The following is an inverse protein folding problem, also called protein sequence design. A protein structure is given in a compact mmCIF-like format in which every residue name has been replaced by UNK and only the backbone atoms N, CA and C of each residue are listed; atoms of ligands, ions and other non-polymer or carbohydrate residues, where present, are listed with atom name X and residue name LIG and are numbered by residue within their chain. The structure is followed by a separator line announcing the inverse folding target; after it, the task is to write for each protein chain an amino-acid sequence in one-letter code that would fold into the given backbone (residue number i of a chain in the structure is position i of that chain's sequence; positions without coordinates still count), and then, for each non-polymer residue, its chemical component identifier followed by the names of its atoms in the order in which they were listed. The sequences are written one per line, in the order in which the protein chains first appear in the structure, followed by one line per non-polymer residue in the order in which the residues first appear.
data_IF_445487256933
#
_entry.id   IF_445487256933
#
_cell.length_a   1.000
_cell.length_b   1.000
_cell.length_c   1.000
_cell.angle_alpha   90.00
_cell.angle_beta   90.00
_cell.angle_gamma   90.00
#
_symmetry.space_group_name_H-M   'P 1'
#
loop_
_entity.id
_entity.type
_entity.pdbx_description
1 polymer ?
#
# COMPACT_ATOMS: atom_id res chain seq x y z
N UNK A 1 -23.12 8.62 -12.86
CA UNK A 1 -22.15 7.63 -11.86
C UNK A 1 -23.18 6.34 -12.30
N UNK A 2 -22.49 5.60 -12.90
CA UNK A 2 -22.93 4.35 -12.82
C UNK A 2 -22.22 2.94 -12.42
N UNK A 3 -21.62 3.37 -10.86
CA UNK A 3 -21.10 2.59 -10.16
C UNK A 3 -21.21 3.22 -8.81
N UNK A 4 -21.32 2.11 -8.04
CA UNK A 4 -21.47 2.80 -6.53
C UNK A 4 -20.21 3.34 -5.88
N UNK A 5 -19.95 2.40 -4.58
CA UNK A 5 -18.57 3.13 -3.61
C UNK A 5 -17.68 2.69 -4.22
N UNK A 6 -16.05 3.81 -4.56
CA UNK A 6 -15.28 2.80 -4.84
C UNK A 6 -14.91 2.15 -4.16
N UNK A 7 -13.83 1.04 -4.33
CA UNK A 7 -13.07 -0.11 -3.61
C UNK A 7 -11.40 0.36 -4.02
N UNK A 8 -10.63 0.02 -2.81
CA UNK A 8 -9.42 0.41 -3.55
C UNK A 8 -8.50 -0.47 -2.61
N UNK A 9 -6.98 -0.39 -3.05
CA UNK A 9 -6.25 -1.54 -2.31
C UNK A 9 -4.90 -1.12 -2.32
N UNK A 10 -3.97 -1.40 -1.54
CA UNK A 10 -2.84 -0.67 -1.42
C UNK A 10 -1.95 -1.77 -0.83
N UNK A 11 -1.07 -2.50 -1.18
CA UNK A 11 0.45 -3.07 -0.58
C UNK A 11 1.37 -2.50 0.51
N UNK A 12 1.47 -2.91 1.56
CA UNK A 12 2.56 -2.28 2.62
C UNK A 12 3.60 -3.79 2.00
N UNK A 13 4.88 -3.26 1.41
CA UNK A 13 5.69 -4.61 0.91
C UNK A 13 6.80 -3.86 2.36
N UNK A 14 6.85 -4.74 3.12
CA UNK A 14 8.36 -5.05 3.63
C UNK A 14 9.56 -5.60 3.31
N UNK A 15 10.79 -4.55 3.44
CA UNK A 15 12.13 -5.14 3.42
C UNK A 15 12.97 -4.18 4.58
N UNK A 16 14.29 -4.76 4.71
CA UNK A 16 14.82 -4.55 5.64
C UNK A 16 16.21 -3.50 5.52
N UNK A 17 16.32 -2.79 6.25
CA UNK A 17 18.31 -2.19 5.93
C UNK A 17 18.69 -2.05 7.31
N UNK A 18 19.85 -2.68 7.81
CA UNK A 18 21.06 -2.05 9.21
C UNK A 18 19.67 -2.30 9.93
N UNK A 19 19.21 -3.84 9.70
CA UNK A 19 18.47 -4.37 10.78
C UNK A 19 17.10 -3.63 11.27
N UNK A 20 16.99 -2.91 10.43
CA UNK A 20 15.40 -2.07 10.99
C UNK A 20 14.51 -2.57 9.48
N UNK A 21 13.33 -2.30 9.95
CA UNK A 21 12.20 -2.61 8.71
C UNK A 21 11.90 -1.22 7.95
N UNK A 22 11.70 -1.46 6.95
CA UNK A 22 11.21 -0.04 5.93
C UNK A 22 10.29 -0.57 5.31
N UNK A 23 9.41 0.33 4.62
CA UNK A 23 8.33 0.00 3.94
C UNK A 23 8.78 0.56 2.11
N UNK A 24 9.12 -0.23 1.40
CA UNK A 24 8.69 0.13 0.07
C UNK A 24 7.89 1.36 -0.82
N UNK A 25 7.65 2.61 -0.87
CA UNK A 25 7.00 3.66 -1.65
C UNK A 25 7.40 3.80 -3.08
N UNK A 26 6.36 4.46 -4.01
CA UNK A 26 6.41 4.76 -5.01
C UNK A 26 6.32 6.58 -5.19
N UNK A 27 7.33 6.76 -5.25
CA UNK A 27 7.82 8.52 -5.33
C UNK A 27 7.19 8.94 -6.75
N UNK A 28 6.35 10.20 -6.76
CA UNK A 28 6.05 11.03 -7.93
C UNK A 28 6.53 12.35 -7.77
N UNK A 29 7.81 13.02 -9.05
CA UNK A 29 8.64 13.85 -8.64
C UNK A 29 9.01 13.74 -7.07
N UNK A 30 9.55 15.03 -6.27
CA UNK A 30 10.38 14.94 -5.25
C UNK A 30 9.32 14.62 -4.00
N UNK A 31 8.01 15.21 -4.12
CA UNK A 31 7.16 15.52 -2.74
C UNK A 31 6.38 14.24 -2.63
N UNK A 32 5.79 13.75 -3.56
CA UNK A 32 4.39 12.89 -3.26
C UNK A 32 5.06 11.05 -3.25
N UNK A 33 4.40 10.58 -2.40
CA UNK A 33 4.89 9.31 -2.41
C UNK A 33 3.55 8.50 -2.24
N UNK A 34 3.58 7.30 -1.98
CA UNK A 34 1.97 6.79 -2.28
C UNK A 34 2.95 5.08 -2.36
N UNK A 35 1.70 3.97 -1.91
CA UNK A 35 1.43 2.45 -1.50
C UNK A 35 1.28 2.04 -3.27
N UNK A 36 2.20 1.13 -3.82
CA UNK A 36 1.82 0.88 -4.85
C UNK A 36 -0.06 -0.39 -4.74
N UNK A 37 -0.18 -0.16 -5.96
CA UNK A 37 -1.80 -0.79 -5.40
C UNK A 37 -3.04 0.22 -6.44
N UNK A 38 -3.89 0.13 -5.76
CA UNK A 38 -5.49 1.35 -6.89
C UNK A 38 -6.42 0.35 -6.79
N UNK A 39 -7.52 0.95 -7.10
CA UNK A 39 -9.04 0.75 -7.93
C UNK A 39 -9.29 -0.77 -8.27
N UNK A 40 -10.29 -1.43 -7.65
CA UNK A 40 -10.56 -2.45 -8.24
C UNK A 40 -12.11 -2.34 -8.94
N UNK A 41 -12.31 -3.45 -9.91
CA UNK A 41 -12.65 -3.49 -10.31
C UNK A 41 -14.34 -4.00 -9.62
N UNK A 42 -15.95 -3.64 -10.33
CA UNK A 42 -16.81 -3.96 -9.37
C UNK A 42 -16.62 -5.27 -9.30
N UNK A 43 -17.48 -5.91 -8.10
CA UNK A 43 -17.00 -7.65 -7.48
C UNK A 43 -15.52 -7.95 -8.05
N UNK A 44 -14.87 -7.65 -8.09
CA UNK A 44 -12.59 -8.00 -8.25
C UNK A 44 -12.63 -8.73 -6.72
N UNK A 45 -12.36 -9.35 -6.82
CA UNK A 45 -11.85 -10.05 -5.18
C UNK A 45 -10.43 -9.13 -4.99
N UNK A 46 -10.37 -8.92 -3.13
CA UNK A 46 -9.11 -7.89 -2.99
C UNK A 46 -8.19 -7.99 -3.23
N UNK A 47 -7.43 -9.76 -2.84
CA UNK A 47 -6.23 -10.29 -3.10
C UNK A 47 -6.17 -10.06 -4.66
N UNK A 48 -6.70 -10.43 -5.33
CA UNK A 48 -6.63 -10.75 -6.98
C UNK A 48 -6.32 -9.62 -7.90
N UNK A 49 -7.34 -8.69 -6.87
CA UNK A 49 -6.73 -7.37 -7.19
C UNK A 49 -5.73 -6.72 -7.19
N UNK A 50 -5.41 -6.77 -6.11
CA UNK A 50 -4.34 -6.45 -5.27
C UNK A 50 -3.10 -6.85 -6.06
N UNK A 51 -3.17 -8.41 -6.29
CA UNK A 51 -1.85 -8.97 -7.17
C UNK A 51 -1.69 -8.35 -8.53
N UNK A 52 -2.83 -8.11 -9.48
CA UNK A 52 -3.01 -7.87 -10.28
C UNK A 52 -2.52 -6.26 -10.38
N UNK A 53 -2.70 -5.35 -9.60
CA UNK A 53 -2.45 -4.00 -9.46
C UNK A 53 -0.74 -3.64 -9.06
N UNK A 54 -0.24 -4.68 -7.95
CA UNK A 54 1.15 -4.56 -7.79
C UNK A 54 1.99 -5.36 -9.12
N UNK A 55 1.58 -6.39 -9.87
CA UNK A 55 2.13 -6.47 -11.52
C UNK A 55 1.93 -5.31 -12.41
N UNK A 56 0.75 -4.85 -12.21
CA UNK A 56 0.52 -3.64 -13.22
C UNK A 56 1.92 -2.35 -13.04
N UNK A 57 2.33 -2.54 -11.29
CA UNK A 57 3.14 -1.11 -10.90
C UNK A 57 4.59 -1.66 -10.81
N UNK A 58 4.68 -2.66 -10.37
CA UNK A 58 6.30 -3.41 -10.02
C UNK A 58 6.70 -4.32 -10.78
N UNK A 59 5.76 -5.37 -11.56
CA UNK A 59 5.74 -6.43 -12.09
C UNK A 59 6.53 -6.21 -13.63
N UNK A 60 7.50 -7.34 -14.05
CA UNK A 60 8.47 -7.17 -15.40
C UNK A 60 7.45 -7.56 -16.93
N UNK A 61 7.89 -6.80 -17.71
CA UNK A 61 7.60 -7.61 -19.36
C UNK A 61 7.80 -8.77 -19.65
N UNK A 62 8.34 -9.08 -18.76
CA UNK A 62 8.77 -10.80 -18.56
C UNK A 62 7.89 -11.49 -17.62
N UNK A 63 7.18 -12.54 -17.52
CA UNK A 63 6.11 -13.35 -17.05
C UNK A 63 7.72 -14.08 -16.15
N UNK A 64 8.53 -14.43 -16.31
CA UNK A 64 9.20 -15.01 -15.87
C UNK A 64 10.05 -14.08 -14.30
N UNK A 65 9.91 -12.91 -14.64
CA UNK A 65 10.11 -11.83 -13.48
C UNK A 65 9.30 -11.22 -13.01
N UNK A 66 7.86 -11.44 -13.12
CA UNK A 66 6.64 -11.27 -11.84
C UNK A 66 6.44 -11.87 -10.70
N UNK A 67 7.30 -11.26 -9.84
CA UNK A 67 6.93 -11.89 -8.10
C UNK A 67 5.62 -12.27 -8.70
N UNK A 68 5.35 -13.62 -7.66
CA UNK A 68 4.29 -14.32 -7.16
C UNK A 68 4.09 -13.85 -5.66
N UNK A 69 2.94 -12.94 -5.72
CA UNK A 69 2.39 -11.69 -5.29
C UNK A 69 1.96 -12.59 -4.12
N UNK A 70 2.58 -12.85 -2.60
CA UNK A 70 1.99 -13.45 -1.32
C UNK A 70 1.09 -12.48 -0.48
N UNK A 71 -0.40 -12.15 -0.73
CA UNK A 71 -1.31 -11.16 -0.14
C UNK A 71 -1.27 -11.59 1.26
N UNK A 72 -0.85 -10.85 2.08
CA UNK A 72 -1.22 -11.56 3.63
C UNK A 72 -2.50 -10.79 4.08
N UNK A 73 -2.46 -10.31 5.63
CA UNK A 73 -3.52 -9.97 5.98
C UNK A 73 -3.37 -7.91 6.53
N UNK A 74 -5.88 -7.83 6.05
CA UNK A 74 -5.72 -6.74 5.96
C UNK A 74 -5.24 -5.80 7.47
N UNK A 75 -4.22 -5.00 7.73
CA UNK A 75 -4.04 -4.05 8.09
C UNK A 75 -4.28 -2.67 8.87
N UNK A 76 -5.51 -2.20 8.07
CA UNK A 76 -6.18 -0.83 7.74
C UNK A 76 -7.33 -1.00 6.56
N UNK A 77 -8.42 -0.55 7.25
CA UNK A 77 -9.24 0.41 6.38
C UNK A 77 -9.82 1.87 6.69
N UNK A 78 -9.72 2.14 5.42
CA UNK A 78 -9.73 3.86 5.16
C UNK A 78 -11.02 4.21 4.58
N UNK A 79 -11.89 5.27 4.85
CA UNK A 79 -12.97 5.10 4.41
C UNK A 79 -13.10 7.07 3.97
N UNK A 80 -13.23 7.17 2.56
CA UNK A 80 -13.62 8.80 2.27
C UNK A 80 -15.46 9.02 1.92
N UNK A 81 -15.93 9.98 3.05
CA UNK A 81 -17.19 10.25 3.18
C UNK A 81 -18.06 10.84 1.83
N UNK A 82 -16.85 11.89 1.55
CA UNK A 82 -17.50 12.91 0.54
C UNK A 82 -16.65 13.01 -0.87
N UNK A 83 -16.78 13.58 -2.08
CA UNK A 83 -15.97 13.81 -2.64
C UNK A 83 -14.82 14.83 -2.61
N UNK A 84 -13.94 14.70 -1.50
CA UNK A 84 -12.93 15.66 -1.07
C UNK A 84 -11.39 14.15 -1.19
N UNK A 85 -10.28 15.20 -0.24
CA UNK A 85 -8.95 14.14 -0.51
C UNK A 85 -9.39 13.66 1.13
N UNK A 86 -9.52 13.82 2.36
CA UNK A 86 -9.77 13.60 3.53
C UNK A 86 -10.54 11.77 3.83
N UNK A 87 -9.85 11.03 4.01
CA UNK A 87 -10.01 10.02 4.72
C UNK A 87 -9.70 9.59 6.24
N UNK A 88 -10.47 8.63 6.73
CA UNK A 88 -10.88 8.48 8.27
C UNK A 88 -10.43 7.20 8.46
N UNK A 89 -10.07 6.56 9.38
CA UNK A 89 -9.56 4.94 10.04
C UNK A 89 -11.10 4.44 10.49
N UNK A 90 -12.36 4.86 10.64
CA UNK A 90 -13.38 4.33 10.40
C UNK A 90 -14.66 4.98 9.60
N UNK A 91 -15.87 4.71 9.38
CA UNK A 91 -16.93 5.13 8.42
C UNK A 91 -17.35 6.39 8.98
N UNK A 92 -17.02 7.26 8.97
CA UNK A 92 -18.04 8.40 10.15
C UNK A 92 -19.19 8.33 10.84
N UNK A 93 -19.78 8.66 11.72
CA UNK A 93 -21.54 8.32 12.18
C UNK A 93 -22.08 9.33 10.94
N UNK A 94 -23.55 8.70 10.66
CA UNK A 94 -24.54 9.15 9.91
C UNK A 94 -24.20 8.94 8.07
N UNK A 95 -22.80 8.24 7.82
CA UNK A 95 -22.47 8.54 6.91
C UNK A 95 -22.92 6.99 6.00
N UNK A 96 -24.40 6.97 5.50
CA UNK A 96 -24.56 5.81 4.63
C UNK A 96 -23.83 5.29 3.40
N UNK A 97 -23.84 6.25 2.86
CA UNK A 97 -23.07 5.98 1.17
C UNK A 97 -22.00 6.80 1.00
N UNK A 98 -20.47 6.04 1.66
CA UNK A 98 -19.17 6.49 2.06
C UNK A 98 -18.55 6.68 0.07
N UNK A 99 -17.90 7.15 -0.36
CA UNK A 99 -17.45 7.42 -1.97
C UNK A 99 -16.49 6.82 -1.85
N UNK A 100 -15.32 6.36 -0.65
CA UNK A 100 -14.46 5.17 -1.10
C UNK A 100 -14.11 4.28 0.03
N UNK A 101 -13.88 3.09 0.12
CA UNK A 101 -13.03 2.20 0.77
C UNK A 101 -12.03 1.74 0.60
N UNK A 102 -10.97 2.22 1.38
CA UNK A 102 -9.17 1.47 0.81
C UNK A 102 -8.80 0.60 1.79
N UNK A 103 -8.27 -0.55 0.99
CA UNK A 103 -7.99 -1.41 2.04
C UNK A 103 -5.84 -1.64 2.31
N UNK A 104 -5.59 -1.58 3.19
CA UNK A 104 -4.38 -1.75 3.47
C UNK A 104 -4.17 -3.34 3.71
N UNK A 105 -3.05 -3.94 2.70
CA UNK A 105 -2.45 -5.59 2.67
C UNK A 105 -1.07 -5.51 3.13
N UNK A 106 -0.61 -6.48 4.03
CA UNK A 106 0.53 -7.03 4.18
C UNK A 106 0.90 -7.37 3.05
N UNK A 107 2.11 -7.23 2.19
CA UNK A 107 2.68 -8.46 1.28
C UNK A 107 3.55 -8.88 1.23
N UNK A 108 3.63 -10.17 1.89
CA UNK A 108 5.13 -10.68 1.74
C UNK A 108 6.24 -11.14 0.54
N UNK A 109 7.09 -10.53 0.77
CA UNK A 109 8.02 -11.03 -0.27
C UNK A 109 8.70 -12.21 -0.28
N UNK A 110 9.48 -12.96 -0.95
CA UNK A 110 10.39 -14.06 -1.41
C UNK A 110 11.88 -13.10 -0.61
N UNK A 111 13.03 -14.09 -0.38
CA UNK A 111 14.25 -13.51 0.11
C UNK A 111 14.61 -12.72 -1.13
N UNK A 112 14.31 -12.88 -2.29
CA UNK A 112 14.87 -11.95 -3.45
C UNK A 112 13.53 -11.79 -4.52
N UNK A 113 13.33 -10.40 -4.83
CA UNK A 113 12.40 -9.89 -6.20
C UNK A 113 12.89 -9.47 -6.73
N UNK A 114 12.36 -9.16 -7.74
CA UNK A 114 12.68 -8.43 -9.08
C UNK A 114 11.56 -7.35 -9.37
N UNK A 115 11.90 -6.02 -9.43
CA UNK A 115 10.91 -4.71 -9.59
C UNK A 115 11.38 -4.13 -10.74
N UNK A 116 10.24 -4.45 -11.53
CA UNK A 116 10.18 -2.89 -13.15
C UNK A 116 9.82 -1.78 -12.45
N UNK A 117 10.37 -0.61 -12.28
CA UNK A 117 9.99 0.61 -11.80
C UNK A 117 9.75 1.38 -12.87
N UNK A 118 8.83 2.31 -13.56
CA UNK A 118 8.40 3.01 -14.06
C UNK A 118 9.26 4.02 -14.21
N UNK A 119 9.74 4.77 -15.21
CA UNK A 119 10.58 6.01 -15.29
C UNK A 119 10.50 7.22 -14.58
N UNK A 120 9.30 7.24 -14.94
CA UNK A 120 8.49 8.76 -14.01
C UNK A 120 8.43 8.47 -12.46
N UNK A 121 8.76 7.33 -12.10
CA UNK A 121 8.87 6.84 -10.30
C UNK A 121 10.24 7.06 -9.67
N UNK A 122 10.40 6.64 -8.96
CA UNK A 122 11.26 6.13 -8.01
C UNK A 122 10.52 5.27 -6.80
N UNK A 123 11.42 3.95 -6.92
CA UNK A 123 10.94 2.87 -5.43
C UNK A 123 12.13 3.57 -4.14
N UNK A 124 11.49 3.89 -3.25
CA UNK A 124 11.91 3.86 -1.82
C UNK A 124 11.84 3.25 -0.75
N UNK A 125 13.16 2.66 -0.38
CA UNK A 125 13.00 2.52 0.92
C UNK A 125 12.83 3.36 2.22
N UNK A 126 11.72 3.40 2.87
CA UNK A 126 11.57 4.46 3.81
C UNK A 126 11.19 3.70 5.29
N UNK A 127 11.84 3.99 6.46
CA UNK A 127 11.99 3.34 7.39
C UNK A 127 10.88 3.42 8.24
N UNK A 128 10.43 2.70 9.38
CA UNK A 128 9.34 3.16 10.00
C UNK A 128 9.27 4.54 10.40
N UNK A 129 10.57 4.76 11.48
CA UNK A 129 10.74 6.22 11.90
C UNK A 129 10.68 7.54 11.34
N UNK A 130 11.28 7.27 10.17
CA UNK A 130 10.77 8.42 9.25
C UNK A 130 9.28 8.50 8.60
N UNK A 131 8.20 7.61 8.66
CA UNK A 131 6.86 7.69 8.67
C UNK A 131 6.42 7.84 9.86
N UNK A 132 6.20 7.39 10.86
CA UNK A 132 5.73 7.66 12.40
C UNK A 132 5.53 9.27 12.74
N UNK A 133 4.49 9.33 12.79
CA UNK A 133 3.82 11.02 12.76
C UNK A 133 4.10 11.76 11.88
N UNK A 134 4.32 11.35 10.67
CA UNK A 134 5.36 12.40 9.51
C UNK A 134 3.91 12.53 8.67
N UNK A 135 2.94 13.00 8.85
CA UNK A 135 1.66 13.34 8.23
C UNK A 135 1.46 14.60 7.58
N UNK A 136 2.45 15.17 7.60
CA UNK A 136 3.32 16.17 6.59
C UNK A 136 3.85 16.17 5.05
N UNK A 137 4.19 14.88 5.43
CA UNK A 137 5.18 14.33 3.99
C UNK A 137 4.53 13.11 3.37
N UNK A 138 3.76 12.74 4.56
CA UNK A 138 3.48 11.23 3.70
C UNK A 138 1.94 11.13 3.72
N UNK A 139 0.76 12.30 4.16
CA UNK A 139 -0.22 12.27 4.64
C UNK A 139 -0.61 10.85 5.97
N UNK A 140 -1.76 11.23 6.23
CA UNK A 140 -2.80 10.42 7.44
C UNK A 140 -2.35 9.17 6.79
N UNK A 141 -2.77 8.38 6.30
CA UNK A 141 -2.40 6.91 5.35
C UNK A 141 -1.48 6.35 5.69
N UNK A 142 -0.49 6.75 5.29
CA UNK A 142 1.40 6.39 5.35
C UNK A 142 1.68 6.44 6.54
N UNK A 143 1.68 7.78 7.25
CA UNK A 143 2.56 8.00 8.45
C UNK A 143 1.91 7.18 9.50
N UNK A 144 0.56 6.51 9.56
CA UNK A 144 0.28 5.75 10.64
C UNK A 144 0.50 4.67 10.47
N UNK A 145 1.12 3.86 8.99
CA UNK A 145 1.64 2.19 9.15
C UNK A 145 2.44 1.49 10.25
N UNK A 146 3.56 2.66 10.89
CA UNK A 146 4.00 1.87 12.11
C UNK A 146 3.10 1.61 12.72
N UNK A 147 2.08 2.01 13.44
CA UNK A 147 1.08 1.86 14.32
C UNK A 147 0.61 0.72 14.09
N UNK A 148 0.09 0.82 12.53
CA UNK A 148 -0.70 -0.60 12.15
C UNK A 148 0.55 -1.81 12.18
N UNK A 149 1.17 -1.85 11.97
CA UNK A 149 2.22 -3.02 11.97
C UNK A 149 3.30 -3.08 13.09
N UNK A 150 2.83 -2.34 14.14
CA UNK A 150 3.24 -2.91 15.99
C UNK A 150 3.05 -4.29 16.21
N UNK A 151 1.44 -4.78 16.02
CA UNK A 151 1.39 -6.13 16.28
C UNK A 151 2.38 -7.13 15.53
N UNK A 152 3.05 -7.11 14.77
CA UNK A 152 3.67 -7.48 14.33
C UNK A 152 5.15 -8.18 14.92
N UNK A 153 5.50 -9.11 15.10
CA UNK A 153 6.82 -9.54 15.71
C UNK A 153 7.79 -9.68 14.23
N UNK A 154 8.95 -8.85 13.73
CA UNK A 154 9.83 -8.62 12.46
C UNK A 154 10.76 -9.70 12.66
N UNK A 155 10.83 -10.65 12.00
CA UNK A 155 12.06 -12.21 11.72
C UNK A 155 13.13 -11.11 10.96
N UNK A 156 14.44 -10.55 11.02
CA UNK A 156 14.98 -10.09 10.22
C UNK A 156 15.94 -10.98 9.70
N UNK A 157 16.42 -11.00 8.60
CA UNK A 157 17.38 -11.65 7.90
C UNK A 157 18.43 -11.41 8.11
N UNK A 158 19.22 -11.98 8.15
CA UNK A 158 20.55 -11.78 8.97
C UNK A 158 21.38 -12.09 7.93
N UNK A 159 22.29 -11.74 6.97
CA UNK A 159 23.08 -12.30 6.19
C UNK A 159 24.56 -13.41 6.85
#
# INVERSE_FOLDING_TARGET
MKEGMRTSVEGILLVQEHNHPHILLLQIGNTFCKLPGGRLKPGENEMEGLKRKLTSKLGANSPALVPDWQIGECVAIWWRPNFETIMYPYCPPHITKPKECKKLFLVHLSEREYFAVPKNLKLLAVPLFELYDNVQRYGPVISTIPQQLSRFQFKMITN
#
